data_IF_963438387406
#
_entry.id   IF_963438387406
#
_cell.length_a   1.000
_cell.length_b   1.000
_cell.length_c   1.000
_cell.angle_alpha   90.00
_cell.angle_beta   90.00
_cell.angle_gamma   90.00
#
_symmetry.space_group_name_H-M   'P 1'
#
loop_
_entity.id
_entity.type
_entity.pdbx_description
1 polymer ?
#
# COMPACT_ATOMS: atom_id res chain seq x y z
N UNK A 1 -0.98 -21.33 -12.94
CA UNK A 1 -1.44 -21.72 -11.79
C UNK A 1 -1.95 -20.93 -10.49
N UNK A 2 -2.95 -20.57 -9.98
CA UNK A 2 -3.62 -19.91 -8.54
C UNK A 2 -3.43 -20.80 -8.10
N UNK A 3 -2.38 -20.77 -7.21
CA UNK A 3 -2.32 -21.63 -5.35
C UNK A 3 -2.94 -21.13 -4.59
N UNK A 4 -4.34 -20.81 -4.16
CA UNK A 4 -5.04 -20.57 -3.53
C UNK A 4 -4.55 -21.35 -2.10
N UNK A 5 -3.78 -20.91 -1.08
CA UNK A 5 -3.85 -21.70 0.56
C UNK A 5 -3.92 -20.63 1.56
N UNK A 6 -4.93 -21.02 2.01
CA UNK A 6 -5.37 -20.13 3.26
C UNK A 6 -6.11 -18.73 2.39
N UNK A 7 -6.68 -18.99 1.16
CA UNK A 7 -7.28 -17.29 1.02
C UNK A 7 -6.31 -15.91 1.16
N UNK A 8 -5.36 -16.88 0.66
CA UNK A 8 -4.63 -15.47 0.09
C UNK A 8 -3.48 -15.60 -1.19
N UNK A 9 -2.95 -14.66 -1.60
CA UNK A 9 -2.58 -14.82 -2.71
C UNK A 9 -0.63 -14.13 -2.85
N UNK A 10 -0.04 -14.48 -4.02
CA UNK A 10 1.46 -14.33 -4.24
C UNK A 10 1.06 -12.66 -5.16
N UNK A 11 2.06 -11.61 -4.46
CA UNK A 11 2.03 -10.00 -5.38
C UNK A 11 3.31 -10.24 -5.66
N UNK A 12 3.84 -9.79 -7.30
CA UNK A 12 5.27 -9.32 -7.35
C UNK A 12 5.08 -8.52 -7.54
N UNK A 13 5.97 -7.40 -7.03
CA UNK A 13 6.11 -5.86 -7.47
C UNK A 13 6.91 -5.30 -8.30
N UNK A 14 7.41 -4.35 -9.22
CA UNK A 14 8.06 -3.36 -9.89
C UNK A 14 9.62 -3.93 -9.65
N UNK A 15 9.68 -4.17 -8.51
CA UNK A 15 11.04 -4.52 -7.85
C UNK A 15 11.83 -5.50 -7.37
N UNK A 16 10.80 -6.29 -8.19
CA UNK A 16 10.61 -7.98 -8.33
C UNK A 16 10.78 -8.54 -6.61
N UNK A 17 9.96 -7.82 -5.95
CA UNK A 17 10.04 -8.57 -4.30
C UNK A 17 8.56 -9.15 -4.93
N UNK A 18 9.13 -10.75 -3.90
CA UNK A 18 7.36 -11.18 -4.29
C UNK A 18 6.60 -11.29 -2.60
N UNK A 19 5.42 -10.97 -2.60
CA UNK A 19 5.11 -11.17 -1.28
C UNK A 19 3.99 -12.01 -1.08
N UNK A 20 4.06 -12.89 0.11
CA UNK A 20 3.09 -14.11 0.25
C UNK A 20 1.87 -13.35 1.32
N UNK A 21 0.69 -13.62 1.17
CA UNK A 21 -0.35 -13.31 2.36
C UNK A 21 -1.41 -12.30 2.24
N UNK A 22 -1.08 -11.68 1.01
CA UNK A 22 -2.06 -10.59 0.52
C UNK A 22 -3.79 -11.07 0.16
N UNK A 23 -4.06 -10.73 1.09
CA UNK A 23 -5.63 -11.18 1.42
C UNK A 23 -6.13 -11.43 -0.73
N UNK A 24 -7.33 -12.50 -0.20
CA UNK A 24 -7.92 -12.54 -1.78
C UNK A 24 -8.65 -11.48 -2.38
N UNK A 25 -9.02 -10.98 -3.70
CA UNK A 25 -9.81 -9.86 -4.13
C UNK A 25 -11.51 -10.13 -3.46
N UNK A 26 -11.83 -11.59 -3.40
CA UNK A 26 -13.11 -11.79 -2.54
C UNK A 26 -13.23 -11.16 -0.95
N UNK A 27 -12.11 -11.04 -0.70
CA UNK A 27 -11.67 -10.74 0.63
C UNK A 27 -11.70 -9.12 1.34
N UNK A 28 -11.58 -8.46 -0.16
CA UNK A 28 -11.59 -7.14 0.01
C UNK A 28 -12.81 -6.17 0.22
N UNK A 29 -12.96 -6.10 1.62
CA UNK A 29 -13.77 -5.76 2.36
C UNK A 29 -15.08 -4.45 1.36
N UNK A 30 -14.49 -3.88 -0.03
CA UNK A 30 -14.98 -3.17 -0.87
C UNK A 30 -14.58 -1.52 0.20
N UNK A 31 -13.47 -1.23 0.85
CA UNK A 31 -12.86 -0.14 1.32
C UNK A 31 -11.78 0.33 0.59
N UNK A 32 -10.89 1.17 0.43
CA UNK A 32 -9.75 1.21 -0.71
C UNK A 32 -8.70 0.06 0.06
N UNK A 33 -8.14 -0.55 -1.21
CA UNK A 33 -6.61 -1.13 -1.40
C UNK A 33 -5.60 -1.24 -2.31
N UNK A 34 -4.34 -1.37 -1.58
CA UNK A 34 -3.04 -0.89 -2.25
C UNK A 34 -3.22 -1.86 -3.94
N UNK A 35 -3.69 -3.17 -3.95
CA UNK A 35 -3.54 -4.46 -4.54
C UNK A 35 -5.23 -4.37 -5.68
N UNK A 36 -5.99 -4.53 -4.84
CA UNK A 36 -7.48 -5.04 -5.35
C UNK A 36 -8.21 -3.95 -5.46
N UNK A 37 -7.97 -2.56 -4.70
CA UNK A 37 -9.15 -1.53 -5.31
C UNK A 37 -8.40 -0.03 -5.36
N UNK A 38 -7.30 -0.09 -5.80
CA UNK A 38 -6.57 1.60 -5.24
C UNK A 38 -7.66 2.56 -5.43
N UNK A 39 -7.43 3.97 -4.76
CA UNK A 39 -8.05 5.10 -4.80
C UNK A 39 -7.26 6.03 -5.87
N UNK A 40 -8.22 6.88 -6.79
CA UNK A 40 -7.56 7.54 -7.91
C UNK A 40 -6.18 8.55 -7.14
N UNK A 41 -6.07 8.78 -5.91
CA UNK A 41 -4.52 9.36 -6.21
C UNK A 41 -3.78 9.24 -6.63
N UNK A 42 -3.19 10.88 -6.62
CA UNK A 42 -1.81 11.03 -7.57
C UNK A 42 -0.72 10.22 -7.45
N UNK A 43 -0.30 9.90 -6.49
CA UNK A 43 0.33 9.01 -5.67
C UNK A 43 0.50 7.41 -6.37
N UNK A 44 -0.38 7.14 -6.86
CA UNK A 44 -0.98 5.56 -7.36
C UNK A 44 0.24 5.26 -8.74
N UNK A 45 0.65 6.07 -9.17
CA UNK A 45 1.19 6.13 -9.99
C UNK A 45 2.71 5.72 -9.60
N UNK A 46 3.10 5.94 -8.73
CA UNK A 46 4.32 5.95 -7.84
C UNK A 46 5.08 4.33 -7.65
N UNK A 47 6.15 4.81 -7.75
CA UNK A 47 6.55 3.16 -7.11
C UNK A 47 5.87 2.55 -6.38
N UNK A 48 5.66 1.45 -5.78
CA UNK A 48 5.31 0.81 -4.37
C UNK A 48 6.20 0.51 -4.12
N UNK A 49 6.24 0.02 -2.94
CA UNK A 49 7.32 -0.14 -1.67
C UNK A 49 6.82 -0.78 -0.85
N UNK A 50 7.27 -2.35 -0.44
CA UNK A 50 6.78 -2.84 1.19
C UNK A 50 7.72 -2.75 2.10
N UNK A 51 7.36 -2.13 3.18
CA UNK A 51 8.34 -1.95 4.16
C UNK A 51 8.46 -2.80 5.33
N UNK A 52 9.14 -4.29 4.98
CA UNK A 52 8.90 -5.70 6.06
C UNK A 52 9.02 -4.58 7.68
N UNK A 53 9.55 -3.95 7.48
CA UNK A 53 9.95 -3.31 9.51
C UNK A 53 8.96 -2.89 9.82
N UNK A 54 7.76 -2.20 9.29
CA UNK A 54 6.70 -1.34 9.25
C UNK A 54 5.43 -2.26 9.11
N UNK A 55 5.72 -3.35 8.66
CA UNK A 55 4.19 -3.96 7.87
C UNK A 55 3.48 -2.99 6.83
N UNK A 56 3.80 -2.09 5.95
CA UNK A 56 3.46 -1.29 5.55
C UNK A 56 3.80 -1.42 3.93
N UNK A 57 3.18 -0.41 3.18
CA UNK A 57 3.03 -0.14 1.98
C UNK A 57 3.46 1.07 2.12
N UNK A 58 4.64 1.73 0.89
CA UNK A 58 4.64 3.33 0.74
C UNK A 58 5.03 3.28 -0.68
N UNK A 59 4.77 4.31 -1.26
CA UNK A 59 4.48 5.06 -2.43
C UNK A 59 5.83 6.21 -2.56
N UNK A 60 6.95 5.62 -3.28
CA UNK A 60 8.12 6.26 -3.15
C UNK A 60 8.22 7.36 -4.47
N UNK A 61 7.94 8.42 -4.12
CA UNK A 61 7.81 9.79 -4.88
C UNK A 61 9.65 9.68 -5.96
N UNK A 62 9.23 10.81 -6.99
CA UNK A 62 10.43 11.60 -7.86
C UNK A 62 11.61 11.66 -7.13
N UNK A 63 11.73 12.04 -5.77
CA UNK A 63 12.69 12.64 -5.08
C UNK A 63 13.38 11.46 -3.99
N UNK A 64 12.58 9.98 -4.51
CA UNK A 64 13.22 8.71 -3.82
C UNK A 64 12.65 8.99 -2.02
N UNK A 65 12.06 10.24 -1.81
CA UNK A 65 11.58 9.87 -0.26
C UNK A 65 10.12 8.66 -0.30
N UNK A 66 9.49 8.04 0.66
CA UNK A 66 9.07 6.78 0.51
C UNK A 66 7.08 7.67 2.07
N UNK A 67 6.53 7.77 1.09
CA UNK A 67 5.30 8.38 1.54
C UNK A 67 4.00 7.15 1.73
N UNK A 68 3.47 6.54 3.44
CA UNK A 68 2.78 6.10 3.17
C UNK A 68 1.38 6.07 2.07
N UNK A 69 1.17 4.50 1.92
CA UNK A 69 -0.12 4.60 0.31
C UNK A 69 -1.70 5.21 1.31
N UNK A 70 -2.09 5.96 0.63
CA UNK A 70 -3.49 6.23 1.16
C UNK A 70 -4.09 5.43 1.50
N UNK A 71 -4.08 4.61 0.39
CA UNK A 71 -5.30 3.04 0.68
C UNK A 71 -5.05 2.40 1.17
N UNK A 72 -4.01 2.78 2.77
CA UNK A 72 -4.13 1.83 3.79
C UNK A 72 -4.99 2.68 4.74
N UNK A 73 -4.93 3.66 4.72
CA UNK A 73 -5.20 4.94 5.98
C UNK A 73 -6.52 4.36 6.61
N UNK A 74 -8.05 3.71 5.99
CA UNK A 74 -9.16 3.63 5.95
C UNK A 74 -9.04 2.42 7.07
N UNK A 75 -8.09 1.40 6.86
CA UNK A 75 -7.53 0.23 7.51
C UNK A 75 -6.84 0.49 8.80
N UNK A 76 -5.68 1.49 8.38
CA UNK A 76 -5.31 1.82 9.62
C UNK A 76 -6.28 3.01 11.00
N UNK A 77 -7.13 3.66 10.46
CA UNK A 77 -8.11 4.22 11.36
C UNK A 77 -9.21 3.52 12.22
N UNK A 78 -9.91 2.19 11.70
CA UNK A 78 -9.95 1.18 12.17
C UNK A 78 -9.32 0.19 12.93
N UNK A 79 -8.01 0.24 12.85
CA UNK A 79 -7.08 -0.54 13.59
C UNK A 79 -6.40 -0.24 14.99
N UNK A 80 -6.39 1.50 14.94
CA UNK A 80 -6.31 1.70 15.52
C UNK A 80 -4.52 2.20 15.22
N UNK A 81 -4.06 2.28 14.23
CA UNK A 81 -2.91 1.96 13.65
C UNK A 81 -2.17 3.42 12.94
N UNK A 82 -3.13 4.90 13.50
CA UNK A 82 -2.75 6.15 12.86
C UNK A 82 -1.80 6.97 13.23
N UNK A 83 -1.05 6.62 14.20
CA UNK A 83 1.13 6.79 14.08
C UNK A 83 2.08 6.47 12.81
N UNK A 84 1.22 5.16 12.06
CA UNK A 84 2.16 4.79 10.90
C UNK A 84 1.65 5.78 9.93
N UNK A 85 0.70 6.85 9.78
CA UNK A 85 0.18 8.34 8.95
C UNK A 85 1.60 9.26 9.09
N UNK A 86 2.44 9.21 10.06
CA UNK A 86 3.24 9.67 10.63
C UNK A 86 4.80 9.58 10.00
N UNK A 87 4.92 10.61 9.09
CA UNK A 87 6.51 10.04 8.65
C UNK A 87 6.91 11.06 7.59
N UNK A 88 8.20 10.78 7.10
CA UNK A 88 9.33 12.34 6.44
C UNK A 88 8.69 12.18 5.55
N UNK A 89 8.18 13.95 5.23
CA UNK A 89 7.78 14.01 4.23
C UNK A 89 8.39 15.30 3.06
N UNK A 90 8.58 15.15 1.84
CA UNK A 90 9.14 16.68 1.16
C UNK A 90 7.97 17.54 0.83
N UNK A 91 6.61 17.20 0.51
CA UNK A 91 5.49 18.13 0.12
C UNK A 91 4.84 17.47 -1.03
N UNK A 92 5.50 16.41 -1.50
CA UNK A 92 4.90 15.82 -2.80
C UNK A 92 3.88 15.11 -2.83
N UNK A 93 3.33 14.55 -1.52
CA UNK A 93 2.18 13.74 -1.33
C UNK A 93 0.53 14.38 -0.84
N UNK A 94 0.89 15.99 -1.65
CA UNK A 94 -0.05 16.68 -1.69
C UNK A 94 -0.71 16.85 -2.47
N UNK A 95 -1.49 16.98 -3.28
CA UNK A 95 -2.27 17.35 -4.86
C UNK A 95 -1.96 18.84 -5.21
N UNK A 96 -1.48 19.55 -4.74
CA UNK A 96 -1.00 20.60 -4.69
C UNK A 96 0.27 21.15 -4.11
N UNK A 97 1.30 21.61 -4.59
CA UNK A 97 2.42 22.31 -4.04
C UNK A 97 2.57 23.31 -5.35
#
# INVERSE_FOLDING_TARGET
MKQIENNTETWELDNGLKLSGVHTKENCGGTYCVFHNPSGHHMSTWRMHWRDDKGIFERICEHGVGHPDPDQFEYWESNDMHHLKVHGCDGCCHVDS
#
